data_IF_008712633676
#
_entry.id   IF_008712633676
#
_cell.length_a   1.000
_cell.length_b   1.000
_cell.length_c   1.000
_cell.angle_alpha   90.00
_cell.angle_beta   90.00
_cell.angle_gamma   90.00
#
_symmetry.space_group_name_H-M   'P 1'
#
loop_
_entity.id
_entity.type
_entity.pdbx_description
1 polymer ?
#
# COMPACT_ATOMS: atom_id res chain seq x y z
N UNK A 1 11.69 28.52 6.42
CA UNK A 1 11.65 29.93 6.40
C UNK A 1 10.88 30.39 7.34
N UNK A 2 9.61 30.20 7.50
CA UNK A 2 8.79 30.39 8.61
C UNK A 2 9.26 30.61 10.37
N UNK A 3 9.83 30.15 10.55
CA UNK A 3 10.41 30.00 12.00
C UNK A 3 11.55 31.19 12.15
N UNK A 4 12.28 31.70 10.80
CA UNK A 4 13.16 32.34 11.23
C UNK A 4 12.17 33.84 11.02
N UNK A 5 11.28 34.41 10.38
CA UNK A 5 10.55 35.24 10.65
C UNK A 5 9.89 35.32 11.83
N UNK A 6 9.06 34.23 12.63
CA UNK A 6 8.76 34.01 13.90
C UNK A 6 9.96 34.37 15.13
N UNK A 7 11.10 34.03 14.65
CA UNK A 7 12.11 34.57 15.83
C UNK A 7 12.68 36.14 15.51
N UNK A 8 12.58 36.73 14.71
CA UNK A 8 12.83 37.98 14.52
C UNK A 8 11.59 38.89 14.78
N UNK A 9 10.22 38.35 14.71
CA UNK A 9 8.85 39.09 15.70
C UNK A 9 9.02 39.13 16.89
N UNK A 10 9.82 37.66 17.33
CA UNK A 10 10.05 37.56 18.82
C UNK A 10 10.84 38.47 19.48
N UNK A 11 11.27 38.12 18.87
CA UNK A 11 12.91 39.48 19.52
C UNK A 11 12.65 40.80 19.86
N UNK A 12 12.02 41.70 18.26
CA UNK A 12 11.69 42.57 18.14
C UNK A 12 10.28 42.75 19.67
N UNK A 13 9.29 42.32 19.49
CA UNK A 13 8.18 42.47 20.70
C UNK A 13 9.16 42.23 22.12
N UNK A 14 9.92 40.91 22.29
CA UNK A 14 10.59 40.85 23.19
C UNK A 14 11.53 42.34 24.21
N UNK A 15 11.49 43.03 23.10
CA UNK A 15 12.62 44.31 23.12
C UNK A 15 11.68 45.39 23.65
N UNK A 16 10.54 45.70 23.15
CA UNK A 16 8.69 46.26 23.53
C UNK A 16 8.72 46.23 25.01
N UNK A 17 8.62 44.76 25.53
CA UNK A 17 8.13 44.56 26.97
C UNK A 17 8.25 45.36 27.54
N UNK A 18 7.92 46.01 28.89
CA UNK A 18 8.27 46.85 30.02
C UNK A 18 8.63 45.65 31.24
N UNK A 19 8.19 44.77 31.58
CA UNK A 19 8.09 43.72 32.04
C UNK A 19 9.32 42.73 32.07
N UNK A 20 10.47 43.02 32.57
CA UNK A 20 11.45 42.36 32.82
C UNK A 20 11.49 40.42 32.81
N UNK A 21 10.62 39.91 33.37
CA UNK A 21 10.15 38.67 33.31
C UNK A 21 9.56 37.99 32.03
N UNK A 22 9.12 38.56 31.54
CA UNK A 22 8.12 38.64 30.56
C UNK A 22 9.38 38.64 29.13
N UNK A 23 10.43 39.96 29.16
CA UNK A 23 11.23 39.96 28.14
C UNK A 23 12.18 38.93 28.08
N UNK A 24 12.89 38.09 29.69
CA UNK A 24 13.48 37.52 29.49
C UNK A 24 12.60 35.91 28.61
N UNK A 25 11.28 35.76 28.99
CA UNK A 25 11.13 34.56 28.59
C UNK A 25 10.82 34.80 26.81
N UNK A 26 10.44 35.79 26.32
CA UNK A 26 10.38 36.05 25.07
C UNK A 26 11.35 35.95 24.05
N UNK A 27 12.88 36.72 24.79
CA UNK A 27 14.15 36.47 24.44
C UNK A 27 14.45 35.13 24.50
N UNK A 28 14.29 34.04 25.06
CA UNK A 28 14.50 32.85 25.09
C UNK A 28 13.81 32.20 23.98
N UNK A 29 12.27 32.40 23.59
CA UNK A 29 11.85 31.72 23.06
C UNK A 29 12.16 32.25 21.61
N UNK A 30 12.17 33.70 21.07
CA UNK A 30 13.38 33.83 19.93
C UNK A 30 14.46 33.02 19.94
N UNK A 31 15.31 32.87 20.96
CA UNK A 31 16.50 32.26 20.58
C UNK A 31 16.28 30.53 20.19
N UNK A 32 15.12 30.25 20.93
CA UNK A 32 14.48 28.57 20.52
C UNK A 32 14.12 28.28 19.16
N UNK A 33 13.47 29.53 18.69
CA UNK A 33 12.93 29.69 17.10
C UNK A 33 14.26 29.66 15.86
N UNK A 34 15.15 30.38 16.39
CA UNK A 34 16.20 31.20 15.88
C UNK A 34 16.95 29.75 15.84
N UNK A 35 17.41 28.89 16.84
CA UNK A 35 18.33 27.59 16.45
C UNK A 35 17.54 26.67 16.04
N UNK A 36 15.94 26.33 15.91
CA UNK A 36 14.98 25.67 15.39
C UNK A 36 15.16 25.89 13.92
N UNK A 37 14.98 26.99 13.30
CA UNK A 37 15.12 27.43 12.04
C UNK A 37 16.52 27.52 11.42
N UNK A 38 17.71 27.82 12.09
CA UNK A 38 19.03 27.43 11.82
C UNK A 38 19.27 25.59 11.62
N UNK A 39 18.43 24.93 12.40
CA UNK A 39 18.43 23.84 12.44
C UNK A 39 17.67 23.16 11.20
N UNK A 40 16.94 23.39 10.83
CA UNK A 40 16.10 23.31 9.48
C UNK A 40 17.04 23.96 7.99
N UNK A 41 17.39 25.11 8.14
CA UNK A 41 18.36 25.40 7.35
C UNK A 41 19.96 24.31 6.88
N UNK A 42 20.16 23.83 8.09
CA UNK A 42 21.69 23.28 8.36
C UNK A 42 20.79 21.70 7.56
N UNK A 43 20.41 21.38 7.73
CA UNK A 43 19.44 20.09 7.30
C UNK A 43 19.00 20.03 6.37
N UNK A 44 18.72 21.15 5.72
CA UNK A 44 18.32 21.33 3.76
C UNK A 44 19.68 21.58 3.53
N UNK A 45 20.72 21.97 4.01
CA UNK A 45 21.99 22.16 3.28
C UNK A 45 22.99 21.46 3.18
N UNK A 46 22.91 20.31 4.23
CA UNK A 46 23.94 19.33 4.63
C UNK A 46 23.45 18.31 3.02
N UNK A 47 22.50 18.82 3.05
CA UNK A 47 21.53 18.02 1.80
C UNK A 47 21.66 16.35 2.18
N UNK A 48 20.55 16.75 3.01
CA UNK A 48 19.51 15.45 2.49
C UNK A 48 18.66 15.44 1.34
N UNK A 49 19.58 15.33 0.53
CA UNK A 49 19.04 14.56 -0.95
C UNK A 49 18.48 13.77 -0.34
N UNK A 50 17.46 13.31 -0.73
CA UNK A 50 16.95 11.70 -0.45
C UNK A 50 17.01 11.43 -1.78
N UNK A 51 18.06 10.59 -2.23
CA UNK A 51 18.16 10.08 -3.28
C UNK A 51 16.49 9.27 -3.48
N UNK A 52 15.73 9.32 -4.16
CA UNK A 52 14.63 9.31 -4.32
C UNK A 52 14.52 7.61 -5.03
N UNK A 53 13.91 7.14 -4.35
CA UNK A 53 13.47 5.93 -5.05
C UNK A 53 13.14 5.96 -6.44
N UNK A 54 13.10 5.74 -7.73
CA UNK A 54 12.89 5.80 -9.13
C UNK A 54 12.48 4.26 -9.41
N UNK A 55 11.92 3.49 -10.71
CA UNK A 55 11.52 2.35 -11.14
C UNK A 55 12.12 2.82 -13.00
N UNK A 56 12.27 1.71 -13.48
CA UNK A 56 12.00 1.77 -14.99
C UNK A 56 11.49 0.71 -15.45
N UNK A 57 11.43 0.39 -16.69
CA UNK A 57 10.58 -0.60 -17.53
C UNK A 57 9.55 -0.62 -17.93
N UNK A 58 8.78 -1.55 -18.40
CA UNK A 58 7.48 -1.57 -18.86
C UNK A 58 6.48 -1.15 -17.28
N UNK A 59 6.84 -1.62 -16.23
CA UNK A 59 5.98 -1.12 -15.18
C UNK A 59 5.75 0.75 -15.28
N UNK A 60 6.39 1.28 -15.63
CA UNK A 60 6.13 2.74 -15.67
C UNK A 60 5.17 3.20 -16.81
N UNK A 61 4.84 2.44 -17.87
CA UNK A 61 4.07 2.26 -18.89
C UNK A 61 2.24 2.00 -18.58
N UNK A 62 2.06 2.55 -17.53
CA UNK A 62 0.45 2.28 -16.77
C UNK A 62 0.60 0.58 -16.82
N UNK A 63 1.07 -0.05 -15.92
CA UNK A 63 0.85 -1.69 -15.04
C UNK A 63 -0.61 -1.83 -14.99
N UNK A 64 -1.55 -0.57 -13.86
CA UNK A 64 -2.20 -0.84 -13.61
C UNK A 64 -3.44 0.19 -14.29
N UNK A 65 -4.93 -0.68 -14.19
CA UNK A 65 -6.05 0.20 -14.62
C UNK A 65 -7.14 0.05 -13.65
N UNK A 66 -8.04 0.78 -13.83
CA UNK A 66 -9.68 0.29 -13.21
C UNK A 66 -10.37 -0.73 -13.29
N UNK A 67 -10.70 -1.26 -11.98
CA UNK A 67 -11.09 -2.59 -12.09
C UNK A 67 -12.36 -2.71 -11.42
N UNK A 68 -13.88 -2.74 -12.16
CA UNK A 68 -14.95 -3.19 -11.65
C UNK A 68 -15.29 -3.19 -10.48
N UNK A 69 -14.79 -4.40 -9.70
CA UNK A 69 -15.25 -5.17 -8.59
C UNK A 69 -13.78 -4.86 -7.33
N UNK A 70 -12.84 -4.00 -8.02
CA UNK A 70 -11.54 -4.36 -7.39
C UNK A 70 -10.76 -3.10 -6.81
N UNK A 71 -11.79 -1.85 -7.58
CA UNK A 71 -10.76 -0.53 -7.85
C UNK A 71 -10.08 -0.63 -8.87
N UNK A 72 -8.85 -1.16 -8.68
CA UNK A 72 -8.02 -1.38 -9.58
C UNK A 72 -7.55 -2.71 -10.05
N UNK A 73 -6.43 -2.91 -11.17
CA UNK A 73 -5.71 -3.88 -11.10
C UNK A 73 -4.90 -4.00 -12.07
N UNK A 74 -4.61 -5.37 -12.84
CA UNK A 74 -3.35 -4.99 -14.24
C UNK A 74 -4.27 -4.53 -14.72
N UNK A 75 -3.75 -3.82 -16.16
CA UNK A 75 -4.08 -3.24 -16.85
C UNK A 75 -4.54 -4.42 -18.11
N UNK A 76 -3.71 -5.16 -18.47
CA UNK A 76 -3.28 -6.13 -19.20
C UNK A 76 -3.00 -7.55 -18.18
N UNK A 77 -4.17 -8.77 -17.96
CA UNK A 77 -4.35 -9.64 -17.27
C UNK A 77 -3.17 -10.43 -18.06
N UNK A 78 -2.80 -11.00 -19.06
CA UNK A 78 -1.89 -11.59 -20.06
C UNK A 78 -0.48 -10.13 -20.15
N UNK A 79 0.47 -9.80 -19.19
CA UNK A 79 0.81 -9.14 -19.24
C UNK A 79 2.61 -9.94 -18.99
N UNK A 80 3.93 -9.28 -19.55
CA UNK A 80 4.84 -9.28 -19.19
C UNK A 80 5.65 -8.21 -19.31
N UNK A 81 6.00 -7.62 -17.86
CA UNK A 81 6.19 -6.26 -17.38
C UNK A 81 7.90 -6.54 -16.57
N UNK A 82 8.51 -5.50 -16.74
CA UNK A 82 10.02 -5.47 -16.53
C UNK A 82 9.71 -4.31 -15.69
N UNK A 83 10.57 -4.48 -14.15
CA UNK A 83 10.50 -3.82 -12.93
C UNK A 83 11.83 -3.23 -12.63
N UNK A 84 12.82 -2.53 -12.86
CA UNK A 84 13.58 -2.05 -12.29
C UNK A 84 13.78 -1.19 -11.40
N UNK A 85 13.94 -0.71 -10.58
CA UNK A 85 14.26 0.31 -8.80
C UNK A 85 15.45 0.65 -8.78
N UNK A 86 15.74 1.48 -8.55
CA UNK A 86 17.06 2.74 -7.95
C UNK A 86 16.61 3.28 -6.86
N UNK A 87 17.75 3.56 -6.52
CA UNK A 87 17.90 4.30 -4.85
C UNK A 87 19.19 5.29 -5.21
N UNK A 88 19.27 6.22 -6.01
CA UNK A 88 20.31 6.85 -6.26
C UNK A 88 20.69 6.74 -7.84
N UNK A 89 21.52 6.45 -7.66
CA UNK A 89 22.49 5.45 -8.72
C UNK A 89 22.76 4.14 -8.40
N UNK A 90 22.10 3.58 -7.17
CA UNK A 90 22.33 2.22 -6.99
C UNK A 90 20.77 1.29 -7.11
N UNK A 91 20.96 0.32 -8.10
CA UNK A 91 19.78 -0.31 -8.59
C UNK A 91 20.06 -1.54 -7.07
N UNK A 92 18.66 -1.46 -6.97
CA UNK A 92 17.79 -2.37 -6.03
C UNK A 92 17.65 -3.70 -6.39
N UNK A 93 16.94 -3.61 -7.45
CA UNK A 93 16.27 -4.84 -8.19
C UNK A 93 15.65 -4.83 -9.67
N UNK A 94 16.19 -5.48 -11.20
CA UNK A 94 15.67 -6.19 -11.71
C UNK A 94 14.96 -7.20 -11.80
N UNK A 95 13.59 -7.07 -12.42
CA UNK A 95 12.83 -8.33 -12.05
C UNK A 95 11.65 -8.15 -13.30
N UNK A 96 11.38 -9.63 -14.01
CA UNK A 96 10.26 -9.38 -14.84
C UNK A 96 9.20 -10.31 -14.24
N UNK A 97 7.66 -9.43 -13.89
CA UNK A 97 6.59 -9.62 -13.51
C UNK A 97 5.71 -10.63 -14.75
N UNK A 98 5.46 -12.16 -14.81
CA UNK A 98 4.44 -12.43 -15.63
C UNK A 98 3.06 -12.28 -15.27
N UNK A 99 1.78 -11.78 -15.65
CA UNK A 99 0.47 -11.89 -14.83
C UNK A 99 -0.01 -13.16 -16.31
N UNK A 100 -1.05 -14.03 -15.64
CA UNK A 100 -1.77 -14.58 -16.20
C UNK A 100 -3.06 -14.93 -15.50
N UNK A 101 -4.42 -14.14 -16.60
CA UNK A 101 -6.02 -14.38 -16.15
C UNK A 101 -5.77 -13.44 -14.83
N UNK A 102 -4.57 -12.06 -15.05
CA UNK A 102 -5.61 -10.98 -13.87
C UNK A 102 -4.74 -11.24 -12.51
N UNK A 103 -3.73 -12.86 -12.54
CA UNK A 103 -3.20 -12.66 -11.24
C UNK A 103 -1.30 -12.50 -11.55
N UNK A 104 -0.38 -12.93 -10.69
CA UNK A 104 0.57 -13.00 -10.50
C UNK A 104 1.04 -14.58 -11.14
N UNK A 105 1.56 -14.75 -11.98
CA UNK A 105 2.10 -16.21 -12.17
C UNK A 105 2.73 -16.91 -11.41
N UNK A 106 2.54 -17.89 -10.96
CA UNK A 106 3.21 -19.02 -10.19
C UNK A 106 3.92 -20.50 -11.16
N UNK A 107 5.25 -20.22 -11.22
CA UNK A 107 5.63 -21.15 -12.45
C UNK A 107 5.35 -22.98 -12.25
N UNK A 108 5.72 -23.29 -11.29
CA UNK A 108 6.06 -24.45 -10.56
C UNK A 108 4.34 -24.84 -10.21
N UNK A 109 3.01 -24.33 -10.48
CA UNK A 109 1.81 -24.65 -10.00
C UNK A 109 1.34 -25.77 -11.06
N UNK A 110 0.61 -26.73 -10.30
CA UNK A 110 0.07 -28.06 -10.69
C UNK A 110 -1.26 -27.78 -11.48
N UNK A 111 -1.36 -27.18 -12.83
CA UNK A 111 -3.02 -27.07 -13.27
C UNK A 111 -3.26 -28.20 -13.70
N UNK A 112 -3.26 -29.19 -13.25
CA UNK A 112 -3.56 -30.82 -13.21
C UNK A 112 -4.00 -31.06 -11.83
N UNK A 113 -3.66 -30.82 -11.01
CA UNK A 113 -3.81 -31.19 -9.58
C UNK A 113 -4.97 -30.34 -9.03
N UNK A 114 -6.14 -30.99 -8.34
CA UNK A 114 -7.27 -31.44 -7.50
C UNK A 114 -6.94 -30.30 -5.76
N UNK A 115 -5.58 -30.75 -5.68
CA UNK A 115 -5.73 -29.92 -4.44
C UNK A 115 -4.96 -27.68 -4.45
N UNK A 116 -5.86 -27.47 -4.11
CA UNK A 116 -5.18 -25.90 -4.27
C UNK A 116 -5.15 -24.80 -3.30
N UNK A 117 -3.95 -23.80 -3.63
CA UNK A 117 -3.54 -23.26 -2.79
C UNK A 117 -3.49 -21.43 -3.60
N UNK A 118 -4.50 -20.73 -2.40
CA UNK A 118 -4.80 -19.62 -3.08
C UNK A 118 -3.90 -18.46 -1.83
N UNK A 119 -3.46 -17.83 -2.60
CA UNK A 119 -2.54 -16.28 -1.93
C UNK A 119 -3.65 -15.13 -2.05
N UNK A 120 -3.51 -14.04 -1.04
CA UNK A 120 -4.58 -13.18 -1.10
C UNK A 120 -3.32 -11.93 -0.41
N UNK A 121 -3.48 -10.97 -0.58
CA UNK A 121 -2.83 -9.79 0.44
C UNK A 121 -2.19 -8.73 -0.96
N UNK A 122 -1.15 -8.32 -0.54
CA UNK A 122 -0.63 -6.51 -0.89
C UNK A 122 0.67 -6.86 -2.12
N UNK A 123 1.54 -6.24 -2.85
CA UNK A 123 2.30 -6.16 -2.98
C UNK A 123 3.67 -7.18 -2.26
N UNK A 124 3.59 -7.73 -0.92
CA UNK A 124 4.12 -8.88 -0.62
C UNK A 124 3.91 -10.09 -1.22
N UNK A 125 2.48 -10.46 -0.82
CA UNK A 125 2.26 -11.90 -1.48
C UNK A 125 2.35 -11.71 -3.30
N UNK A 126 2.09 -10.46 -3.62
CA UNK A 126 2.74 -10.39 -5.65
C UNK A 126 4.13 -10.98 -5.76
N UNK A 127 5.05 -10.47 -4.24
CA UNK A 127 6.51 -10.73 -4.88
C UNK A 127 6.85 -9.50 -5.49
N UNK A 128 6.43 -8.41 -4.90
CA UNK A 128 7.70 -6.96 -5.45
C UNK A 128 9.04 -6.77 -5.09
N UNK A 129 9.66 -7.17 -6.70
CA UNK A 129 11.03 -7.27 -6.55
C UNK A 129 11.59 -8.24 -6.82
N UNK A 130 10.76 -9.20 -6.89
CA UNK A 130 11.22 -11.13 -7.49
C UNK A 130 10.83 -11.45 -8.82
N UNK A 131 11.68 -12.17 -9.32
CA UNK A 131 11.11 -13.15 -10.34
C UNK A 131 9.40 -13.99 -10.06
N UNK A 132 9.18 -14.34 -10.79
CA UNK A 132 8.14 -15.75 -10.54
C UNK A 132 8.51 -16.77 -10.01
N UNK A 133 9.73 -17.09 -10.09
CA UNK A 133 10.44 -18.20 -8.75
C UNK A 133 10.95 -18.13 -7.83
N UNK A 134 10.09 -16.61 -7.45
CA UNK A 134 11.25 -16.37 -6.28
C UNK A 134 10.36 -15.83 -5.23
N UNK A 135 8.61 -16.01 -5.36
CA UNK A 135 7.90 -15.59 -4.75
C UNK A 135 7.45 -16.68 -3.51
N UNK A 136 6.89 -15.91 -2.74
CA UNK A 136 6.41 -16.96 -1.46
C UNK A 136 5.54 -18.22 -1.89
N UNK A 137 4.46 -17.99 -2.93
CA UNK A 137 3.35 -18.93 -3.91
C UNK A 137 4.53 -19.96 -4.24
N UNK A 138 5.51 -19.36 -4.92
CA UNK A 138 6.46 -20.47 -5.71
C UNK A 138 7.31 -21.19 -4.41
N UNK A 139 7.80 -20.55 -3.57
CA UNK A 139 8.65 -21.83 -2.49
C UNK A 139 7.64 -22.21 -1.82
N UNK A 140 6.14 -22.41 -0.99
CA UNK A 140 5.30 -22.96 -0.84
C UNK A 140 5.13 -24.10 -1.41
N UNK A 141 4.95 -23.99 -2.85
CA UNK A 141 4.66 -24.98 -3.69
C UNK A 141 5.79 -26.15 -4.10
N UNK A 142 7.29 -25.18 -4.31
CA UNK A 142 8.04 -26.08 -4.36
C UNK A 142 8.80 -27.45 -2.96
N UNK A 143 8.24 -26.66 -1.77
CA UNK A 143 8.45 -27.30 -0.19
C UNK A 143 7.15 -28.30 -0.35
N UNK A 144 5.86 -28.09 -0.74
CA UNK A 144 5.00 -28.69 -0.94
C UNK A 144 5.20 -30.14 -2.43
N UNK A 145 6.31 -30.00 -2.51
CA UNK A 145 6.47 -31.56 -3.79
C UNK A 145 5.99 -30.85 -4.86
N UNK A 146 5.50 -29.50 -5.25
CA UNK A 146 4.61 -29.14 -6.50
C UNK A 146 3.56 -29.36 -6.67
N UNK A 147 2.77 -30.00 -5.78
CA UNK A 147 1.51 -30.67 -5.51
C UNK A 147 0.48 -30.03 -5.79
N UNK A 148 0.58 -28.63 -5.64
CA UNK A 148 -0.81 -27.53 -5.15
C UNK A 148 -1.20 -27.04 -6.64
N UNK A 149 -2.12 -27.16 -7.09
CA UNK A 149 -2.73 -25.46 -7.92
C UNK A 149 -2.74 -24.34 -7.39
N UNK A 150 -1.78 -23.41 -7.87
CA UNK A 150 -1.73 -21.83 -7.39
C UNK A 150 -1.83 -20.81 -7.67
N UNK A 151 -3.30 -20.14 -7.10
CA UNK A 151 -3.47 -19.18 -7.50
C UNK A 151 -2.70 -17.68 -6.67
N UNK A 152 -2.07 -16.72 -7.15
CA UNK A 152 -1.56 -15.85 -6.43
C UNK A 152 -2.92 -14.78 -6.90
N UNK A 153 -3.26 -14.00 -5.85
CA UNK A 153 -4.58 -13.01 -6.10
C UNK A 153 -3.95 -11.51 -5.15
N UNK A 154 -2.26 -11.62 -4.92
CA UNK A 154 -1.91 -10.67 -4.41
C UNK A 154 -1.79 -9.79 -5.69
N UNK A 155 -1.90 -8.23 -5.33
CA UNK A 155 -1.62 -7.32 -6.11
C UNK A 155 -0.73 -6.01 -5.15
N UNK A 156 -0.25 -5.06 -6.05
CA UNK A 156 0.22 -4.08 -5.45
C UNK A 156 -0.38 -2.92 -4.95
N UNK A 157 -0.19 -2.43 -3.38
CA UNK A 157 -1.55 -1.47 -2.90
C UNK A 157 -2.71 -2.77 -2.56
N UNK A 158 -3.36 -3.71 -2.40
CA UNK A 158 -4.33 -5.05 -2.69
C UNK A 158 -4.13 -4.89 -0.76
N UNK A 159 -5.50 -4.69 -0.09
CA UNK A 159 -5.84 -4.93 1.22
C UNK A 159 -6.88 -6.24 1.52
N UNK A 160 -7.38 -6.47 2.48
CA UNK A 160 -8.08 -7.29 3.04
C UNK A 160 -9.60 -7.25 2.23
N UNK A 161 -10.23 -6.17 2.09
CA UNK A 161 -11.50 -5.54 1.50
C UNK A 161 -11.26 -6.14 -0.23
N UNK A 162 -10.15 -6.06 -1.18
CA UNK A 162 -10.05 -6.64 -1.94
C UNK A 162 -10.04 -7.80 -2.24
N UNK A 163 -9.14 -8.50 -1.04
CA UNK A 163 -9.40 -10.36 -0.72
C UNK A 163 -10.54 -10.44 -0.98
N UNK A 164 -11.60 -10.08 -0.10
CA UNK A 164 -12.41 -10.51 0.09
C UNK A 164 -13.54 -10.57 -1.30
N UNK A 165 -13.30 -9.38 -1.30
CA UNK A 165 -13.72 -9.45 -2.83
C UNK A 165 -13.84 -9.86 -3.89
N UNK A 166 -12.20 -10.61 -3.67
CA UNK A 166 -12.21 -11.69 -4.64
C UNK A 166 -12.87 -13.12 -4.13
N UNK A 167 -12.75 -13.58 -3.25
CA UNK A 167 -13.10 -14.69 -2.59
C UNK A 167 -14.85 -14.49 -3.20
N UNK A 168 -15.61 -13.34 -2.67
CA UNK A 168 -16.96 -13.22 -3.11
C UNK A 168 -16.99 -13.18 -4.46
N UNK A 169 -16.54 -13.11 -5.16
CA UNK A 169 -16.60 -12.90 -6.69
C UNK A 169 -15.76 -13.82 -8.14
N UNK A 170 -14.42 -14.07 -7.25
CA UNK A 170 -13.46 -14.06 -8.55
C UNK A 170 -13.04 -15.75 -8.29
N UNK A 171 -13.28 -16.02 -7.10
CA UNK A 171 -12.88 -17.24 -6.85
C UNK A 171 -14.29 -18.65 -6.95
N UNK A 172 -15.56 -18.05 -6.93
CA UNK A 172 -16.60 -18.71 -7.17
C UNK A 172 -16.75 -19.24 -8.59
N UNK A 173 -16.05 -18.26 -9.88
CA UNK A 173 -15.87 -18.42 -11.62
C UNK A 173 -15.46 -19.73 -11.67
N UNK A 174 -14.31 -20.38 -10.58
CA UNK A 174 -13.38 -21.11 -11.07
C UNK A 174 -14.28 -22.42 -11.10
N UNK A 175 -14.83 -23.52 -11.35
CA UNK A 175 -15.67 -23.87 -11.04
C UNK A 175 -14.81 -25.33 -10.97
N UNK A 176 -13.46 -25.38 -11.44
CA UNK A 176 -12.29 -26.56 -10.99
C UNK A 176 -12.03 -26.39 -9.46
N UNK A 177 -11.55 -25.17 -8.99
CA UNK A 177 -11.81 -24.55 -7.62
C UNK A 177 -13.24 -25.35 -6.76
N UNK A 178 -14.35 -25.35 -7.26
CA UNK A 178 -15.11 -25.70 -6.76
C UNK A 178 -15.40 -27.34 -6.45
N UNK A 179 -14.74 -28.17 -7.35
CA UNK A 179 -15.07 -29.63 -7.03
C UNK A 179 -13.51 -29.62 -6.74
N UNK A 180 -12.74 -28.81 -6.21
CA UNK A 180 -11.42 -29.68 -5.99
C UNK A 180 -11.20 -30.09 -4.40
N UNK A 181 -10.63 -31.40 -4.75
CA UNK A 181 -10.55 -32.29 -2.85
C UNK A 181 -10.08 -31.53 -1.66
N UNK A 182 -9.05 -30.41 -2.01
CA UNK A 182 -8.10 -29.86 -0.95
C UNK A 182 -7.86 -28.57 -1.28
N UNK A 183 -8.68 -27.52 -0.58
CA UNK A 183 -8.43 -26.00 -0.43
C UNK A 183 -7.57 -25.25 0.91
N UNK A 184 -6.74 -25.02 0.36
CA UNK A 184 -6.01 -23.89 0.86
C UNK A 184 -6.06 -22.46 0.58
N UNK A 185 -6.06 -21.52 1.58
CA UNK A 185 -6.14 -19.90 1.66
C UNK A 185 -5.18 -19.91 2.79
N UNK A 186 -4.31 -18.39 1.85
CA UNK A 186 -2.99 -17.89 2.57
C UNK A 186 -3.74 -16.25 2.66
N UNK A 187 -3.78 -15.36 3.77
CA UNK A 187 -3.50 -13.96 3.26
C UNK A 187 -2.51 -13.24 3.88
N UNK A 188 -1.36 -13.11 3.30
CA UNK A 188 0.20 -12.04 4.17
C UNK A 188 -0.59 -10.86 4.60
N UNK A 189 -1.12 -10.72 6.00
CA UNK A 189 -1.24 -9.31 6.24
C UNK A 189 0.06 -8.15 6.57
N UNK A 190 -0.31 -7.32 6.33
CA UNK A 190 0.80 -6.02 6.92
C UNK A 190 0.03 -5.05 7.90
N UNK A 191 0.82 -4.71 8.64
CA UNK A 191 -0.15 -3.57 9.51
C UNK A 191 -0.79 -2.21 8.71
N UNK A 192 -0.21 -1.58 7.44
CA UNK A 192 -0.88 -1.01 6.31
C UNK A 192 -2.50 -1.39 6.09
N UNK A 193 -2.77 -2.75 6.21
CA UNK A 193 -3.78 -3.20 5.56
C UNK A 193 -5.41 -2.44 6.26
N UNK A 194 -4.92 -2.47 7.06
CA UNK A 194 -5.86 -1.56 8.35
C UNK A 194 -6.39 -0.26 7.57
N UNK A 195 -5.43 0.27 6.94
CA UNK A 195 -5.38 1.64 6.64
C UNK A 195 -6.31 1.50 5.69
N UNK A 196 -5.57 0.84 4.64
CA UNK A 196 -6.16 0.45 3.00
C UNK A 196 -7.89 -0.22 3.47
N UNK A 197 -7.92 -1.37 4.19
CA UNK A 197 -9.59 -1.43 4.61
C UNK A 197 -10.51 -0.73 4.44
N UNK A 198 -10.28 0.61 5.79
CA UNK A 198 -10.18 1.90 6.23
C UNK A 198 -11.03 2.99 4.69
N UNK A 199 -10.32 2.66 4.17
CA UNK A 199 -10.16 3.70 3.06
C UNK A 199 -9.46 5.20 3.00
N UNK A 200 -8.47 4.92 3.81
CA UNK A 200 -7.16 6.00 4.42
C UNK A 200 -6.05 6.40 3.42
N UNK A 201 -5.91 5.53 2.26
CA UNK A 201 -5.13 5.31 1.32
C UNK A 201 -5.63 6.25 0.43
N UNK A 202 -4.53 7.29 -0.35
CA UNK A 202 -5.00 8.37 -1.45
C UNK A 202 -5.58 7.65 -2.92
N UNK A 203 -5.11 6.68 -3.42
CA UNK A 203 -4.81 5.83 -4.46
C UNK A 203 -6.17 4.59 -4.74
N UNK A 204 -6.65 4.33 -3.69
CA UNK A 204 -7.83 3.20 -3.48
C UNK A 204 -9.16 3.81 -3.30
N UNK A 205 -9.50 5.01 -4.25
CA UNK A 205 -10.74 6.08 -4.15
C UNK A 205 -11.95 4.70 -4.90
N UNK A 206 -11.49 3.97 -5.47
CA UNK A 206 -12.45 2.83 -6.07
C UNK A 206 -13.02 1.63 -5.74
N UNK A 207 -11.74 1.31 -4.36
CA UNK A 207 -11.74 0.24 -3.55
C UNK A 207 -12.97 -0.18 -3.45
N UNK A 208 -13.13 -1.64 -3.25
CA UNK A 208 -14.56 -1.65 -2.45
C UNK A 208 -14.48 -1.68 -0.74
N UNK A 209 -15.55 -1.05 -0.23
CA UNK A 209 -16.17 -0.61 0.82
C UNK A 209 -16.94 -1.70 1.75
N UNK A 210 -16.25 -1.91 2.65
CA UNK A 210 -17.08 -2.97 3.62
C UNK A 210 -17.67 -2.10 4.79
N UNK A 211 -18.69 -2.41 5.29
CA UNK A 211 -18.96 -2.44 6.57
C UNK A 211 -19.89 -3.43 7.42
N UNK A 212 -19.82 -3.47 8.80
CA UNK A 212 -20.28 -4.05 9.32
C UNK A 212 -21.76 -4.55 9.91
N UNK A 213 -22.48 -5.79 9.41
CA UNK A 213 -23.90 -5.95 9.30
C UNK A 213 -24.06 -7.00 9.93
N UNK A 214 -24.73 -7.34 11.51
CA UNK A 214 -24.33 -7.83 12.30
C UNK A 214 -23.17 -8.16 13.05
N UNK A 215 -22.96 -9.75 12.59
CA UNK A 215 -22.07 -10.41 13.23
C UNK A 215 -20.76 -10.79 12.15
N UNK A 216 -21.54 -10.13 10.93
CA UNK A 216 -20.61 -10.04 9.07
C UNK A 216 -20.32 -8.64 8.61
N UNK A 217 -19.47 -8.64 7.34
CA UNK A 217 -19.26 -7.68 6.82
C UNK A 217 -20.06 -7.69 5.25
N UNK A 218 -21.20 -6.51 4.84
CA UNK A 218 -21.15 -6.47 3.48
C UNK A 218 -20.88 -5.53 2.61
N UNK A 219 -20.66 -5.52 1.86
CA UNK A 219 -20.07 -4.95 0.18
C UNK A 219 -21.33 -3.17 0.50
N UNK A 220 -20.54 -2.39 0.43
CA UNK A 220 -21.18 -1.11 0.80
C UNK A 220 -21.11 -0.03 -0.99
N UNK A 221 -20.94 -0.41 -1.77
CA UNK A 221 -19.75 0.54 -2.66
C UNK A 221 -18.79 0.37 -2.58
N UNK A 222 -18.22 1.55 -3.31
CA UNK A 222 -16.97 1.60 -3.43
C UNK A 222 -16.53 2.95 -1.99
N UNK A 223 -15.23 3.30 -1.96
CA UNK A 223 -14.66 4.34 -0.65
C UNK A 223 -15.35 5.31 -1.35
N UNK A 224 -15.21 6.12 -2.85
CA UNK A 224 -15.92 6.77 -3.08
C UNK A 224 -17.21 7.37 -2.58
N UNK A 225 -17.88 6.12 -3.04
CA UNK A 225 -19.17 6.31 -2.47
C UNK A 225 -20.27 6.68 -1.31
N UNK A 226 -18.58 6.08 -0.21
CA UNK A 226 -19.16 6.90 1.20
C UNK A 226 -18.67 8.24 1.51
N UNK A 227 -19.55 8.54 2.22
CA UNK A 227 -18.91 9.92 3.09
C UNK A 227 -18.33 9.91 4.07
N UNK A 228 -17.27 10.41 4.59
CA UNK A 228 -16.49 10.06 5.50
C UNK A 228 -16.83 9.81 6.43
N UNK A 229 -16.41 9.02 7.48
CA UNK A 229 -17.02 8.24 8.64
C UNK A 229 -16.60 9.13 10.10
N UNK A 230 -16.70 10.71 10.14
CA UNK A 230 -16.20 11.68 10.49
C UNK A 230 -17.95 12.37 11.00
N UNK A 231 -18.79 11.78 9.97
CA UNK A 231 -20.51 12.62 9.94
C UNK A 231 -21.27 11.94 10.73
N UNK A 232 -20.71 10.29 11.01
CA UNK A 232 -21.96 9.22 11.39
C UNK A 232 -22.25 9.55 13.15
N UNK A 233 -21.63 10.07 13.82
CA UNK A 233 -21.67 10.18 15.34
C UNK A 233 -22.23 11.57 15.86
N UNK A 234 -23.18 12.23 15.50
CA UNK A 234 -23.84 12.91 16.16
C UNK A 234 -25.40 12.40 16.69
N UNK A 235 -25.40 12.35 17.74
CA UNK A 235 -26.51 11.95 18.96
C UNK A 235 -27.79 11.43 18.53
N UNK A 236 -27.94 10.00 19.08
CA UNK A 236 -29.46 9.56 19.32
C UNK A 236 -29.23 9.76 21.17
N UNK A 237 -30.01 10.48 21.06
CA UNK A 237 -30.60 10.58 22.72
C UNK A 237 -30.70 9.84 23.60
#
# INVERSE_FOLDING_TARGET
>A
MALFGAAVLMGWFAWRLKNQRWKVVAFNLSMMLGLLGAFELALGWVGVTEEKAYWEGSYRLGYSADHPLLGYGPRDPNARVTSRKFYGDRMLYDVTYTLKEGQRHTPNSNEQSDAWALFFGGSFTFGEGLNDDQTLPFFFNEAAGRRYRVRNFGFHGYGPHQALRIVEELVPRDSAFQNAAEKHAFYLLIADHVRRAAGKTSWDHQGPRYQPVGDSVGLAGSFQDGKPWYFRHRVVR
#
